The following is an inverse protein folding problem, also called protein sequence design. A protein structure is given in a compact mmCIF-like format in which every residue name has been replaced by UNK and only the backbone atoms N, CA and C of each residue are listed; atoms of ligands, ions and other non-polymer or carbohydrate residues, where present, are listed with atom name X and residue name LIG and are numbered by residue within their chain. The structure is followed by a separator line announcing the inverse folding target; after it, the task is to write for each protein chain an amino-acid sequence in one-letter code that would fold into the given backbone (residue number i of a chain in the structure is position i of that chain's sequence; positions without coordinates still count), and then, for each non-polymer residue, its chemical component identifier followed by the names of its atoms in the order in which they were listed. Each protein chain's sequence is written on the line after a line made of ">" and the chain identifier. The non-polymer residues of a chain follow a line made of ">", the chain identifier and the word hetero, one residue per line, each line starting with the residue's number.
data_IF_801335439050
#
_entry.id   IF_801335439050
#
_cell.length_a   1.000
_cell.length_b   1.000
_cell.length_c   1.000
_cell.angle_alpha   90.00
_cell.angle_beta   90.00
_cell.angle_gamma   90.00
#
_symmetry.space_group_name_H-M   'P 1'
#
loop_
_entity.id
_entity.type
_entity.pdbx_description
1 polymer ?
#
# COMPACT_ATOMS: atom_id res chain seq x y z
N UNK A 1 -22.10 -0.95 -4.60
CA UNK A 1 -21.12 -0.68 -3.87
C UNK A 1 -21.04 0.97 -3.08
N UNK A 2 -21.52 1.11 -2.18
CA UNK A 2 -21.95 2.81 -2.33
C UNK A 2 -20.50 3.89 -2.36
N UNK A 3 -20.75 4.57 -3.27
CA UNK A 3 -19.74 5.32 -3.90
C UNK A 3 -19.00 6.19 -2.47
N UNK A 4 -19.99 6.42 -1.54
CA UNK A 4 -19.76 7.21 -0.51
C UNK A 4 -18.50 6.18 0.37
N UNK A 5 -19.11 4.93 0.47
CA UNK A 5 -18.07 3.98 1.30
C UNK A 5 -16.80 3.69 0.89
N UNK A 6 -16.79 3.58 -0.12
CA UNK A 6 -14.92 3.82 -0.79
C UNK A 6 -14.36 4.80 -0.80
N UNK A 7 -15.20 6.08 -1.45
CA UNK A 7 -14.28 7.35 -0.66
C UNK A 7 -13.89 7.58 0.65
N UNK A 8 -15.12 6.83 1.80
CA UNK A 8 -14.65 6.92 2.93
C UNK A 8 -13.36 5.99 3.26
N UNK A 9 -13.22 4.89 2.64
CA UNK A 9 -12.24 4.12 2.85
C UNK A 9 -11.05 4.76 2.70
N UNK A 10 -10.76 5.05 1.31
CA UNK A 10 -9.38 5.68 0.98
C UNK A 10 -9.17 7.17 1.47
N UNK A 11 -9.95 7.62 2.20
CA UNK A 11 -10.16 8.64 2.70
C UNK A 11 -9.32 8.42 4.37
N UNK A 12 -9.54 7.17 4.80
CA UNK A 12 -9.31 6.75 6.16
C UNK A 12 -8.14 6.34 6.07
N UNK A 13 -7.86 5.69 5.02
CA UNK A 13 -6.02 5.06 4.48
C UNK A 13 -5.21 5.88 4.62
N UNK A 14 -5.50 7.19 3.91
CA UNK A 14 -4.45 8.28 3.60
C UNK A 14 -4.79 8.86 5.12
N UNK A 15 -5.69 9.08 6.03
CA UNK A 15 -5.46 9.48 7.25
C UNK A 15 -4.60 8.54 8.38
N UNK A 16 -4.80 7.55 7.73
CA UNK A 16 -3.54 6.42 8.76
C UNK A 16 -2.13 6.51 8.11
N UNK A 17 -2.03 6.81 6.77
CA UNK A 17 -0.68 6.98 6.28
C UNK A 17 0.03 8.29 6.76
N UNK A 18 -0.70 9.45 7.31
CA UNK A 18 -0.52 10.52 7.60
C UNK A 18 -0.19 10.70 9.58
N UNK A 19 -1.15 10.03 10.28
CA UNK A 19 -1.35 9.87 11.09
C UNK A 19 -0.09 8.79 11.83
N UNK A 20 0.67 8.01 11.08
CA UNK A 20 2.11 6.70 11.39
C UNK A 20 2.81 7.81 11.19
N UNK A 21 2.69 8.14 10.09
CA UNK A 21 4.06 9.71 9.76
C UNK A 21 4.56 10.35 11.24
N UNK A 22 3.03 11.07 11.62
CA UNK A 22 3.39 12.11 12.68
C UNK A 22 3.92 11.12 14.18
N UNK A 23 3.17 10.09 14.23
CA UNK A 23 3.35 9.15 15.52
C UNK A 23 4.95 8.56 14.62
N UNK A 24 5.55 8.30 14.31
CA UNK A 24 6.53 7.71 13.77
C UNK A 24 7.84 9.04 13.76
N UNK A 25 7.85 10.02 13.64
CA UNK A 25 8.57 10.98 13.94
C UNK A 25 8.68 11.51 15.41
N UNK A 26 7.06 11.89 16.11
CA UNK A 26 7.32 12.14 17.32
C UNK A 26 8.31 10.93 17.86
N UNK A 27 8.08 9.53 17.57
CA UNK A 27 8.78 8.61 18.57
C UNK A 27 10.10 8.61 17.86
N UNK A 28 10.86 8.73 17.25
CA UNK A 28 12.02 8.80 16.01
C UNK A 28 12.10 7.36 15.73
N UNK A 29 10.91 6.36 15.59
CA UNK A 29 10.78 5.43 15.00
C UNK A 29 9.83 5.10 13.57
N UNK A 30 10.25 6.22 12.61
CA UNK A 30 9.54 6.46 11.50
C UNK A 30 10.02 5.35 10.56
N UNK A 31 11.21 4.78 10.52
CA UNK A 31 11.40 3.61 9.69
C UNK A 31 10.64 2.48 10.12
N UNK A 32 10.17 1.96 11.42
CA UNK A 32 10.06 0.96 11.82
C UNK A 32 8.35 0.76 11.70
N UNK A 33 7.67 2.25 11.79
CA UNK A 33 6.36 2.37 11.71
C UNK A 33 6.02 2.23 10.02
N UNK A 34 6.82 2.87 9.20
CA UNK A 34 6.42 2.95 7.99
C UNK A 34 7.06 1.46 7.45
N UNK A 35 7.69 0.61 7.94
CA UNK A 35 7.55 -0.96 7.48
C UNK A 35 6.57 -1.60 7.73
N UNK A 36 5.88 -1.51 9.02
CA UNK A 36 4.13 -2.09 10.07
C UNK A 36 3.01 -1.59 8.77
N UNK A 37 3.36 -0.16 8.13
CA UNK A 37 2.14 0.34 7.17
C UNK A 37 2.48 -0.20 5.86
N UNK A 38 4.19 -0.77 5.40
CA UNK A 38 4.25 -1.14 3.91
C UNK A 38 3.99 -2.61 4.05
N UNK A 39 4.36 -3.38 5.34
CA UNK A 39 3.72 -4.99 5.77
C UNK A 39 2.01 -4.50 5.39
N UNK A 40 1.13 -4.06 6.30
CA UNK A 40 -0.36 -3.81 6.35
C UNK A 40 -0.72 -3.83 4.87
N UNK A 41 0.03 -2.97 3.86
CA UNK A 41 -0.87 -2.02 2.60
C UNK A 41 -0.62 -3.61 1.80
N UNK A 42 0.31 -4.20 1.37
CA UNK A 42 1.20 -5.30 0.87
C UNK A 42 0.04 -6.17 1.22
N UNK A 43 0.04 -6.60 2.51
CA UNK A 43 -0.67 -7.67 2.88
C UNK A 43 -2.18 -7.66 2.40
N UNK A 44 -3.01 -6.07 2.62
CA UNK A 44 -4.32 -6.00 2.01
C UNK A 44 -4.49 -5.92 0.12
N UNK A 45 -3.15 -5.73 -0.15
CA UNK A 45 -3.43 -5.56 -1.95
C UNK A 45 -3.18 -7.18 -2.14
N UNK A 46 -2.17 -7.82 -1.47
CA UNK A 46 -2.46 -9.35 -2.11
C UNK A 46 -3.56 -10.55 -1.71
N UNK A 47 -4.17 -9.87 -0.49
CA UNK A 47 -5.77 -10.69 -0.14
C UNK A 47 -6.57 -10.18 -0.88
N UNK A 48 -6.69 -8.84 -1.37
CA UNK A 48 -8.05 -8.17 -2.22
C UNK A 48 -7.38 -8.94 -3.49
N UNK A 49 -6.27 -9.08 -4.18
CA UNK A 49 -6.04 -9.89 -5.47
C UNK A 49 -5.99 -11.38 -5.20
N UNK A 50 -5.59 -12.02 -4.76
CA UNK A 50 -5.99 -13.58 -4.55
C UNK A 50 -7.62 -13.66 -4.28
N UNK A 51 -8.28 -13.03 -3.26
CA UNK A 51 -9.68 -13.04 -3.47
C UNK A 51 -10.62 -12.61 -4.94
N UNK A 52 -10.14 -11.61 -5.88
CA UNK A 52 -10.71 -11.54 -6.61
C UNK A 52 -10.38 -12.32 -8.31
N UNK A 53 -8.47 -12.31 -8.19
CA UNK A 53 -9.00 -13.08 -9.40
C UNK A 53 -9.31 -14.26 -9.79
N UNK A 54 -9.41 -15.65 -8.53
CA UNK A 54 -10.44 -16.59 -9.09
C UNK A 54 -11.65 -15.94 -9.61
N UNK A 55 -12.53 -15.43 -9.34
CA UNK A 55 -13.80 -14.80 -9.80
C UNK A 55 -14.52 -13.92 -10.96
N UNK A 56 -12.54 -14.17 -11.59
CA UNK A 56 -12.60 -13.15 -13.13
C UNK A 56 -12.71 -14.30 -14.22
N UNK A 57 -13.63 -14.79 -14.76
CA UNK A 57 -14.02 -15.89 -15.52
C UNK A 57 -13.26 -16.04 -16.75
N UNK A 58 -11.83 -15.59 -16.83
CA UNK A 58 -11.50 -15.30 -18.33
C UNK A 58 -10.01 -14.28 -17.89
N UNK A 59 -9.19 -14.66 -16.63
CA UNK A 59 -8.10 -13.92 -16.41
C UNK A 59 -6.47 -14.41 -17.64
N UNK A 60 -6.62 -13.66 -18.14
CA UNK A 60 -5.06 -13.42 -18.50
C UNK A 60 -4.64 -12.62 -17.92
N UNK A 61 -3.16 -13.40 -16.99
CA UNK A 61 -2.21 -12.74 -16.58
C UNK A 61 -1.37 -11.78 -17.11
N UNK A 62 -1.44 -10.60 -17.00
CA UNK A 62 -0.47 -9.40 -17.99
C UNK A 62 0.85 -9.58 -17.38
N UNK A 63 1.75 -9.21 -17.99
CA UNK A 63 3.03 -8.84 -17.77
C UNK A 63 3.29 -7.73 -17.08
N UNK A 64 2.46 -7.03 -16.65
CA UNK A 64 2.62 -5.46 -15.60
C UNK A 64 1.95 -5.87 -14.19
N UNK A 65 0.81 -6.76 -14.35
CA UNK A 65 0.41 -7.20 -13.26
C UNK A 65 1.26 -8.26 -12.29
N UNK A 66 1.96 -9.13 -13.21
CA UNK A 66 3.31 -9.77 -12.64
C UNK A 66 4.24 -9.03 -12.13
N UNK A 67 5.03 -7.66 -12.77
CA UNK A 67 5.38 -6.72 -12.44
C UNK A 67 5.08 -6.12 -10.83
N UNK A 68 3.80 -5.61 -10.82
CA UNK A 68 3.28 -4.91 -9.40
C UNK A 68 3.61 -6.45 -8.20
N UNK A 69 3.27 -7.57 -8.71
CA UNK A 69 3.44 -8.57 -7.50
C UNK A 69 4.36 -8.88 -7.13
N UNK A 70 5.23 -8.92 -7.89
CA UNK A 70 6.76 -8.84 -7.80
C UNK A 70 7.09 -7.88 -6.60
N UNK A 71 7.26 -6.35 -7.12
CA UNK A 71 7.47 -5.35 -6.36
C UNK A 71 7.00 -5.57 -4.95
N UNK A 72 5.84 -5.57 -5.00
CA UNK A 72 4.82 -5.97 -3.71
C UNK A 72 6.00 -6.91 -2.76
N UNK A 73 6.11 -8.40 -3.42
CA UNK A 73 6.33 -8.78 -2.74
C UNK A 73 7.97 -8.42 -1.92
N UNK A 74 8.28 -7.69 -3.05
CA UNK A 74 9.70 -7.36 -2.56
C UNK A 74 9.78 -5.96 -1.66
N UNK A 75 8.97 -5.14 -1.85
CA UNK A 75 8.42 -4.40 -0.37
C UNK A 75 8.01 -5.21 0.76
N UNK A 76 7.24 -5.88 1.21
CA UNK A 76 6.93 -7.08 1.67
C UNK A 76 8.39 -7.55 2.71
N UNK A 77 9.32 -8.30 1.28
CA UNK A 77 10.29 -8.74 2.41
C UNK A 77 11.16 -7.52 2.93
N UNK A 78 11.57 -6.64 2.35
CA UNK A 78 12.13 -5.02 3.28
C UNK A 78 11.35 -4.53 4.35
N UNK A 79 9.81 -4.66 4.53
CA UNK A 79 9.44 -4.21 5.80
C UNK A 79 9.36 -5.61 7.08
N UNK A 80 9.21 -6.72 6.25
CA UNK A 80 9.79 -7.74 7.53
C UNK A 80 10.61 -7.81 7.93
N UNK A 81 12.19 -7.56 7.21
CA UNK A 81 13.79 -7.51 7.60
C UNK A 81 13.96 -6.37 8.24
N UNK A 82 12.79 -5.06 8.15
CA UNK A 82 12.94 -4.00 9.03
C UNK A 82 12.48 -4.74 10.29
N UNK A 83 11.15 -5.46 10.55
CA UNK A 83 10.60 -5.44 11.82
C UNK A 83 11.25 -6.54 12.38
N UNK A 84 11.73 -7.11 12.24
CA UNK A 84 12.54 -8.41 12.62
C UNK A 84 13.74 -7.76 13.45
N UNK A 85 13.93 -6.69 13.19
CA UNK A 85 15.25 -5.62 14.22
C UNK A 85 16.23 -5.34 12.95
N UNK A 86 16.27 -5.44 11.87
CA UNK A 86 17.30 -4.57 10.79
C UNK A 86 16.51 -3.30 10.27
N UNK A 87 15.41 -2.49 11.21
CA UNK A 87 15.14 -1.46 10.58
C UNK A 87 15.90 -0.01 10.64
N UNK A 88 17.53 0.01 11.33
CA UNK A 88 18.83 0.64 11.53
C UNK A 88 19.48 0.52 10.50
N UNK A 89 19.38 -0.49 9.40
CA UNK A 89 20.09 -0.58 7.78
C UNK A 89 19.77 0.57 7.38
N UNK A 90 20.59 1.20 6.45
CA UNK A 90 20.40 2.32 5.65
C UNK A 90 19.46 1.76 4.17
N UNK A 91 19.94 0.90 3.47
CA UNK A 91 19.49 0.29 2.58
C UNK A 91 17.67 -0.14 2.79
N UNK A 92 18.07 -0.76 4.14
CA UNK A 92 16.19 -1.06 4.88
C UNK A 92 15.70 -0.06 4.69
N UNK A 93 16.02 1.00 5.23
CA UNK A 93 15.20 2.24 5.38
C UNK A 93 14.69 3.10 4.23
N UNK A 94 15.59 3.28 2.86
CA UNK A 94 15.82 3.80 1.92
C UNK A 94 14.16 2.94 1.24
N UNK A 95 14.35 1.61 0.84
CA UNK A 95 13.63 0.65 0.68
C UNK A 95 12.44 0.68 1.32
N UNK A 96 12.09 0.78 2.33
CA UNK A 96 10.72 0.88 2.93
C UNK A 96 10.31 2.19 2.49
N UNK A 97 10.97 3.54 2.51
CA UNK A 97 10.35 4.76 2.20
C UNK A 97 10.28 4.93 0.83
N UNK A 98 10.64 3.77 -0.26
CA UNK A 98 10.50 3.55 -1.50
C UNK A 98 9.16 3.31 -1.18
N UNK A 99 8.61 2.25 -1.25
CA UNK A 99 7.51 1.13 -1.08
C UNK A 99 6.30 2.27 -0.43
N UNK A 100 6.79 2.43 0.58
CA UNK A 100 5.63 4.08 1.58
C UNK A 100 5.47 4.62 0.18
N UNK A 101 6.19 5.57 -0.49
CA UNK A 101 6.00 6.49 -0.99
C UNK A 101 5.10 6.13 -2.12
N UNK A 102 5.45 4.77 -3.20
CA UNK A 102 4.52 4.34 -3.82
C UNK A 102 3.39 3.71 -3.50
N UNK A 103 2.79 3.05 -1.98
CA UNK A 103 1.68 3.43 -1.71
C UNK A 103 0.77 4.53 -1.62
N UNK A 104 1.72 5.27 -0.91
CA UNK A 104 1.07 6.58 -0.54
C UNK A 104 0.85 7.41 -1.91
N UNK A 105 1.39 7.28 -2.92
CA UNK A 105 1.26 7.80 -4.45
C UNK A 105 0.12 7.22 -4.82
N UNK A 106 -0.15 6.11 -5.82
CA UNK A 106 -1.45 5.00 -5.31
C UNK A 106 -2.50 5.21 -5.19
N UNK A 107 -2.57 5.49 -3.49
CA UNK A 107 -4.01 5.51 -2.91
C UNK A 107 -4.37 7.09 -3.23
N UNK A 108 -3.00 7.98 -3.41
CA UNK A 108 -3.75 9.07 -3.63
C UNK A 108 -3.60 9.28 -5.45
N UNK A 109 -3.52 8.55 -5.91
CA UNK A 109 -3.49 9.09 -7.54
C UNK A 109 -5.02 8.17 -7.68
N UNK A 110 -5.26 6.90 -6.80
CA UNK A 110 -6.92 6.51 -6.98
C UNK A 110 -7.94 7.55 -6.21
N UNK A 111 -7.45 8.03 -5.12
CA UNK A 111 -8.95 9.25 -4.45
C UNK A 111 -9.24 10.64 -5.78
N UNK A 112 -7.80 11.06 -6.02
CA UNK A 112 -7.68 11.90 -7.01
C UNK A 112 -8.86 11.92 -8.54
N UNK A 113 -8.39 10.18 -8.79
CA UNK A 113 -9.26 10.07 -9.87
C UNK A 113 -10.81 9.72 -9.70
N UNK A 114 -10.51 9.17 -8.60
CA UNK A 114 -12.70 9.32 -8.18
C UNK A 114 -13.00 10.29 -7.82
N UNK A 115 -12.28 11.00 -7.21
CA UNK A 115 -12.97 12.61 -7.21
C UNK A 115 -13.39 13.43 -8.48
N UNK A 116 -12.68 13.32 -9.33
CA UNK A 116 -12.04 14.32 -10.50
C UNK A 116 -13.10 13.93 -11.42
N UNK A 117 -13.42 12.77 -11.45
CA UNK A 117 -13.94 12.03 -12.78
C UNK A 117 -15.12 11.32 -12.26
N UNK A 118 -15.88 11.81 -11.20
CA UNK A 118 -16.78 10.80 -10.46
C UNK A 118 -17.16 9.15 -10.90
N UNK A 119 -16.09 8.52 -10.50
CA UNK A 119 -16.43 7.23 -10.96
C UNK A 119 -16.98 6.46 -9.71
N UNK A 120 -17.92 6.07 -9.83
CA UNK A 120 -19.01 5.29 -8.98
C UNK A 120 -18.40 3.74 -8.68
N UNK A 121 -17.24 3.73 -9.29
CA UNK A 121 -16.60 2.17 -9.29
C UNK A 121 -15.40 2.35 -10.00
N UNK A 122 -14.39 1.69 -8.78
CA UNK A 122 -12.74 1.79 -8.88
C UNK A 122 -12.32 0.26 -10.04
N UNK A 123 -13.53 -0.84 -10.54
CA UNK A 123 -13.35 -1.69 -11.88
C UNK A 123 -14.52 -1.89 -12.07
#
# INVERSE_FOLDING_TARGET
>A
MNDLLVSIIITLILICHLVALIIGYKMQKTSLIISYLNTVTVIGVSAFWAITIPNIKQHNFEFRELLVICLETCILIFALYSIIGFHNKAYVKVINFIGFGIHLLATTAIFYYMFAFKYDKLF
#
